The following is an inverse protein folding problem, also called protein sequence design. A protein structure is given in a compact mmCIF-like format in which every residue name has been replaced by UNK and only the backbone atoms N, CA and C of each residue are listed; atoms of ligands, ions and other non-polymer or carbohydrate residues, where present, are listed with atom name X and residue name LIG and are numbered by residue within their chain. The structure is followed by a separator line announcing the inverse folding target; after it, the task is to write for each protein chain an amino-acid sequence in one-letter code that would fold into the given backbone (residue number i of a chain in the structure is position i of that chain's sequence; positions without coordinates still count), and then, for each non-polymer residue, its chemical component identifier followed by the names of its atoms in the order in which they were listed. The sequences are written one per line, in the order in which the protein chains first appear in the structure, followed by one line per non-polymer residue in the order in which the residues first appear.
data_IF_306109119657
#
_entry.id   IF_306109119657
#
_cell.length_a   1.000
_cell.length_b   1.000
_cell.length_c   1.000
_cell.angle_alpha   90.00
_cell.angle_beta   90.00
_cell.angle_gamma   90.00
#
_symmetry.space_group_name_H-M   'P 1'
#
loop_
_entity.id
_entity.type
_entity.pdbx_description
1 polymer ?
#
# COMPACT_ATOMS: atom_id res chain seq x y z
N UNK A 1 -24.78 -46.90 -23.14
CA UNK A 1 -25.06 -45.46 -23.37
C UNK A 1 -23.97 -45.06 -21.94
N UNK A 2 -22.82 -44.21 -22.58
CA UNK A 2 -21.80 -43.20 -22.10
C UNK A 2 -21.97 -41.93 -22.53
N UNK A 3 -22.13 -41.25 -21.50
CA UNK A 3 -22.26 -40.32 -21.80
C UNK A 3 -20.65 -39.55 -22.14
N UNK A 4 -20.47 -38.41 -23.40
CA UNK A 4 -19.34 -37.58 -23.90
C UNK A 4 -19.04 -36.39 -22.58
N UNK A 5 -17.65 -36.76 -22.51
CA UNK A 5 -16.91 -35.70 -21.73
C UNK A 5 -16.85 -34.34 -22.59
N UNK A 6 -17.38 -33.15 -21.91
CA UNK A 6 -17.33 -31.55 -22.75
C UNK A 6 -15.97 -31.37 -22.30
N UNK A 7 -15.16 -31.68 -23.31
CA UNK A 7 -14.10 -30.76 -23.92
C UNK A 7 -13.76 -29.12 -23.52
N UNK A 8 -13.63 -28.86 -22.43
CA UNK A 8 -13.43 -27.30 -22.54
C UNK A 8 -12.35 -26.57 -23.70
N UNK A 9 -13.14 -26.05 -25.03
CA UNK A 9 -12.26 -25.71 -25.53
C UNK A 9 -11.47 -24.41 -24.82
N UNK A 10 -10.30 -24.67 -25.08
CA UNK A 10 -9.47 -23.23 -24.54
C UNK A 10 -9.18 -22.38 -25.73
N UNK A 11 -10.38 -21.19 -25.77
CA UNK A 11 -10.06 -20.39 -26.36
C UNK A 11 -8.74 -18.97 -26.40
N UNK A 12 -8.69 -19.46 -27.27
CA UNK A 12 -6.88 -18.17 -27.74
C UNK A 12 -7.14 -17.01 -27.21
N UNK A 13 -6.23 -16.89 -26.05
CA UNK A 13 -5.76 -15.68 -25.47
C UNK A 13 -5.07 -15.07 -26.95
N UNK A 14 -5.59 -13.92 -27.27
CA UNK A 14 -4.96 -13.51 -28.81
C UNK A 14 -3.88 -12.16 -27.93
N UNK A 15 -2.83 -12.40 -28.44
CA UNK A 15 -1.49 -11.91 -27.90
C UNK A 15 -2.04 -10.02 -28.06
N UNK A 16 -1.16 -10.00 -26.43
CA UNK A 16 -0.85 -8.48 -26.23
C UNK A 16 0.28 -8.60 -25.06
N UNK A 17 1.73 -9.14 -25.64
CA UNK A 17 2.94 -9.14 -24.76
C UNK A 17 3.39 -7.60 -24.34
N UNK A 18 2.59 -7.11 -23.43
CA UNK A 18 2.52 -5.94 -22.70
C UNK A 18 3.19 -6.56 -21.03
N UNK A 19 4.71 -5.88 -21.23
CA UNK A 19 5.48 -6.23 -19.56
C UNK A 19 4.15 -5.88 -18.59
N UNK A 20 4.01 -6.15 -17.57
CA UNK A 20 3.60 -5.53 -16.15
C UNK A 20 4.00 -4.12 -16.01
N UNK A 21 3.02 -3.48 -15.46
CA UNK A 21 4.27 -1.97 -15.10
C UNK A 21 4.97 -2.21 -13.87
N UNK A 22 6.18 -1.00 -13.58
CA UNK A 22 6.35 -1.37 -12.19
C UNK A 22 5.74 -0.89 -11.36
N UNK A 23 4.87 -1.62 -9.96
CA UNK A 23 3.95 -1.26 -9.48
C UNK A 23 4.86 -0.92 -7.93
N UNK A 24 4.38 0.11 -7.45
CA UNK A 24 4.95 0.41 -6.10
C UNK A 24 3.79 0.46 -5.09
N UNK A 25 3.81 0.48 -3.95
CA UNK A 25 2.87 0.97 -2.88
C UNK A 25 3.57 1.92 -2.10
N UNK A 26 2.68 3.09 -1.80
CA UNK A 26 2.87 4.02 -0.62
C UNK A 26 2.13 3.73 0.43
N UNK A 27 2.87 3.33 1.38
CA UNK A 27 2.24 2.84 3.17
C UNK A 27 2.59 3.82 3.84
N UNK A 28 1.77 3.59 5.13
CA UNK A 28 1.93 4.60 6.17
C UNK A 28 0.78 4.99 7.11
N UNK A 29 0.84 5.70 7.87
CA UNK A 29 -0.23 6.20 8.71
C UNK A 29 -1.33 6.73 8.42
N UNK A 30 -2.24 7.10 8.91
CA UNK A 30 -3.28 8.09 8.82
C UNK A 30 -2.28 9.64 9.15
N UNK A 31 -2.45 10.38 8.26
CA UNK A 31 -2.22 11.66 8.08
C UNK A 31 -0.18 11.34 7.82
N UNK A 32 0.28 10.32 7.15
CA UNK A 32 1.92 10.20 6.51
C UNK A 32 1.87 11.03 5.63
N UNK A 33 0.94 11.40 5.22
CA UNK A 33 1.49 12.40 3.59
C UNK A 33 1.18 11.58 2.43
N UNK A 34 0.52 10.01 2.45
CA UNK A 34 0.58 9.69 1.15
C UNK A 34 0.16 10.26 -0.30
N UNK A 35 -1.23 10.74 0.22
CA UNK A 35 -1.65 11.87 -1.29
C UNK A 35 -0.81 12.42 -1.65
N UNK A 36 -0.50 13.14 -0.73
CA UNK A 36 0.95 14.16 -1.05
C UNK A 36 1.92 13.67 -1.71
N UNK A 37 2.60 12.37 -1.24
CA UNK A 37 3.38 11.95 -2.29
C UNK A 37 3.08 11.72 -3.45
N UNK A 38 1.83 10.70 -3.52
CA UNK A 38 1.27 10.42 -5.27
C UNK A 38 1.16 11.35 -5.84
N UNK A 39 0.87 13.08 -5.03
CA UNK A 39 0.60 14.29 -6.04
C UNK A 39 1.65 14.73 -6.77
N UNK A 40 3.09 14.40 -5.83
CA UNK A 40 4.41 14.72 -6.33
C UNK A 40 4.64 14.28 -8.17
N UNK A 41 3.79 12.96 -8.50
CA UNK A 41 4.12 12.29 -9.30
C UNK A 41 3.57 12.39 -10.31
N UNK A 42 1.98 13.38 -10.53
CA UNK A 42 1.23 13.61 -11.32
C UNK A 42 1.58 14.15 -12.63
N UNK A 43 2.67 14.89 -12.51
CA UNK A 43 3.30 15.44 -13.71
C UNK A 43 3.78 14.54 -14.78
N UNK A 44 3.78 13.05 -14.23
CA UNK A 44 4.92 12.10 -14.95
C UNK A 44 3.48 11.69 -15.63
N UNK A 45 3.52 11.75 -17.32
CA UNK A 45 2.92 10.45 -18.30
C UNK A 45 3.25 9.46 -18.28
N UNK A 46 4.29 8.83 -18.02
CA UNK A 46 4.82 7.61 -17.84
C UNK A 46 4.08 6.93 -16.16
N UNK A 47 3.45 7.73 -15.48
CA UNK A 47 3.00 7.16 -14.09
C UNK A 47 1.21 7.33 -13.96
N UNK A 48 0.75 6.06 -13.29
CA UNK A 48 -0.72 5.98 -13.45
C UNK A 48 -0.32 5.74 -11.51
N UNK A 49 -1.21 6.99 -11.46
CA UNK A 49 -1.82 6.94 -9.54
C UNK A 49 -3.22 6.26 -9.16
N UNK A 50 -3.07 5.56 -8.11
CA UNK A 50 -3.99 4.82 -8.11
C UNK A 50 -4.36 5.29 -6.48
N UNK A 51 -4.88 6.74 -6.35
CA UNK A 51 -5.28 6.88 -4.46
C UNK A 51 -6.27 5.90 -3.92
N UNK A 52 -5.83 6.02 -2.44
CA UNK A 52 -7.33 5.23 -1.75
C UNK A 52 -8.67 5.87 -2.41
N UNK A 53 -9.41 4.72 -2.85
CA UNK A 53 -10.93 5.00 -2.99
C UNK A 53 -11.71 5.71 -1.84
N UNK A 54 -11.23 6.26 -1.09
CA UNK A 54 -12.34 7.23 0.00
C UNK A 54 -13.63 7.59 -0.01
N UNK A 55 -13.95 7.90 -1.53
CA UNK A 55 -15.43 8.67 -1.84
C UNK A 55 -15.94 7.15 -1.80
N UNK A 56 -15.61 5.74 -2.23
CA UNK A 56 -16.68 4.78 -2.49
C UNK A 56 -16.33 4.43 -1.50
N UNK A 57 -15.65 4.52 -0.05
CA UNK A 57 -15.96 3.78 1.47
C UNK A 57 -16.69 4.84 2.00
N UNK A 58 -16.83 6.20 1.61
CA UNK A 58 -18.13 7.01 2.21
C UNK A 58 -19.50 7.25 1.74
N UNK A 59 -19.52 6.72 0.68
CA UNK A 59 -20.56 5.97 -0.21
C UNK A 59 -20.76 4.90 -1.04
N UNK A 60 -21.16 3.78 -0.64
CA UNK A 60 -21.21 2.36 -0.60
C UNK A 60 -22.82 2.36 -1.39
N UNK A 61 -23.35 3.00 -2.47
CA UNK A 61 -24.78 2.75 -2.22
C UNK A 61 -25.95 3.84 -1.35
N UNK A 62 -25.41 5.03 -1.03
CA UNK A 62 -26.00 5.64 -0.23
C UNK A 62 -25.55 5.57 1.05
N UNK A 63 -24.38 4.53 1.61
CA UNK A 63 -24.00 4.00 3.15
C UNK A 63 -22.56 4.41 3.04
N UNK A 64 -22.34 5.42 4.02
CA UNK A 64 -20.85 5.88 4.42
C UNK A 64 -20.29 4.22 5.65
N UNK A 65 -19.60 3.76 4.78
CA UNK A 65 -19.33 2.80 5.59
C UNK A 65 -18.02 3.12 6.74
N UNK A 66 -17.25 3.97 5.78
CA UNK A 66 -15.66 4.41 6.84
C UNK A 66 -16.74 5.71 7.89
N UNK A 67 -17.99 6.11 7.80
CA UNK A 67 -18.21 6.67 9.39
C UNK A 67 -18.38 6.10 10.12
N UNK A 68 -19.72 4.62 9.58
CA UNK A 68 -19.63 3.47 10.32
C UNK A 68 -18.52 2.66 10.82
N UNK A 69 -17.71 2.76 10.34
CA UNK A 69 -16.43 1.85 11.15
C UNK A 69 -16.17 3.16 12.31
N UNK A 70 -15.95 4.18 12.15
CA UNK A 70 -15.89 5.02 13.05
C UNK A 70 -16.78 5.33 14.48
N UNK A 71 -17.83 4.89 13.95
CA UNK A 71 -19.05 4.53 15.20
C UNK A 71 -19.47 3.74 15.91
N UNK A 72 -19.14 2.02 15.35
CA UNK A 72 -19.14 0.86 15.86
C UNK A 72 -18.56 0.26 15.66
N UNK A 73 -16.63 0.23 15.20
CA UNK A 73 -15.85 -0.79 15.19
C UNK A 73 -16.37 -2.12 15.43
N UNK A 74 -16.72 -2.51 16.25
CA UNK A 74 -17.33 -3.82 16.37
C UNK A 74 -18.06 -4.49 15.44
N UNK A 75 -19.54 -3.75 15.10
CA UNK A 75 -20.45 -4.01 14.37
C UNK A 75 -19.74 -3.78 12.95
N UNK A 76 -18.47 -2.90 12.58
CA UNK A 76 -18.71 -2.77 11.30
C UNK A 76 -17.41 -3.07 10.54
N UNK A 77 -16.54 -3.42 10.80
CA UNK A 77 -15.05 -3.89 11.05
C UNK A 77 -15.36 -4.55 9.89
N UNK A 78 -15.43 -5.56 10.13
CA UNK A 78 -15.52 -6.92 8.79
C UNK A 78 -16.23 -6.67 7.51
N UNK A 79 -17.40 -5.86 7.32
CA UNK A 79 -17.49 -5.22 6.06
C UNK A 79 -16.95 -4.43 5.68
N UNK A 80 -16.33 -3.14 6.68
CA UNK A 80 -15.69 -2.13 6.04
C UNK A 80 -14.13 -3.06 5.17
N UNK A 81 -13.50 -4.00 6.58
CA UNK A 81 -12.32 -4.77 5.42
C UNK A 81 -12.70 -5.63 4.48
N UNK A 82 -13.75 -6.67 4.10
CA UNK A 82 -14.13 -6.62 3.18
C UNK A 82 -13.63 -5.88 1.72
N UNK A 83 -14.89 -4.78 2.02
CA UNK A 83 -14.88 -3.83 0.93
C UNK A 83 -13.79 -3.10 0.77
N UNK A 84 -12.83 -2.86 1.57
CA UNK A 84 -11.21 -2.13 1.21
C UNK A 84 -10.56 -3.22 0.40
N UNK A 85 -10.50 -4.05 0.67
CA UNK A 85 -10.24 -6.15 -0.16
C UNK A 85 -10.41 -5.91 -1.23
N UNK A 86 -11.84 -5.46 -1.35
CA UNK A 86 -12.48 -5.75 -2.78
C UNK A 86 -12.09 -4.50 -3.81
N UNK A 87 -12.08 -3.18 -3.18
CA UNK A 87 -11.70 -1.72 -3.86
C UNK A 87 -10.41 -1.89 -4.33
N UNK A 88 -9.40 -2.02 -3.10
CA UNK A 88 -8.22 -2.49 -3.80
C UNK A 88 -7.20 -2.95 -4.63
N UNK A 89 -8.17 -4.68 -4.65
CA UNK A 89 -8.18 -5.58 -5.93
C UNK A 89 -8.62 -4.90 -7.20
N UNK A 90 -9.38 -4.10 -7.00
CA UNK A 90 -9.91 -3.65 -8.56
C UNK A 90 -9.18 -2.13 -8.82
N UNK A 91 -8.40 -1.48 -8.10
CA UNK A 91 -7.57 -0.87 -8.51
C UNK A 91 -5.92 -1.29 -8.69
N UNK A 92 -5.90 -2.78 -8.29
CA UNK A 92 -4.61 -3.54 -9.11
C UNK A 92 -4.86 -3.89 -10.13
N UNK A 93 -6.19 -4.32 -10.51
CA UNK A 93 -6.71 -4.77 -12.07
C UNK A 93 -6.60 -3.75 -13.04
N UNK A 94 -6.97 -2.65 -12.56
CA UNK A 94 -7.12 -1.47 -13.47
C UNK A 94 -6.47 -1.58 -14.98
N UNK A 95 -6.61 -1.79 -15.84
CA UNK A 95 -5.65 -1.66 -16.78
C UNK A 95 -5.06 -0.95 -17.13
N UNK A 96 -3.40 -0.40 -17.47
CA UNK A 96 -2.72 0.57 -17.70
C UNK A 96 -1.50 0.37 -18.74
N UNK A 97 -1.45 1.32 -19.42
CA UNK A 97 -0.31 1.93 -20.57
C UNK A 97 0.91 2.53 -19.55
N UNK A 98 0.60 2.86 -18.64
CA UNK A 98 1.90 3.82 -17.89
C UNK A 98 2.75 2.60 -17.72
N UNK A 99 3.90 2.75 -17.46
CA UNK A 99 5.18 2.20 -17.31
C UNK A 99 5.46 2.00 -15.81
N UNK A 100 5.08 2.97 -15.10
CA UNK A 100 5.28 2.74 -13.86
C UNK A 100 3.49 3.39 -13.06
N UNK A 101 2.94 2.24 -12.04
CA UNK A 101 1.87 2.25 -10.79
C UNK A 101 1.87 2.72 -9.43
N UNK A 102 1.15 3.78 -9.29
CA UNK A 102 1.77 4.30 -8.19
C UNK A 102 0.21 3.93 -7.07
N UNK A 103 0.43 2.76 -6.02
CA UNK A 103 -1.24 2.76 -5.25
C UNK A 103 -0.35 2.90 -4.21
N UNK A 104 -1.79 4.20 -3.63
CA UNK A 104 -2.08 4.50 -2.10
C UNK A 104 -1.86 3.12 -1.20
N UNK A 105 -1.36 2.76 -0.25
CA UNK A 105 -1.36 1.46 -0.27
C UNK A 105 -1.53 0.07 -1.01
N UNK A 106 -1.37 -0.81 -0.12
CA UNK A 106 -1.92 -2.48 -0.77
C UNK A 106 -2.75 -3.35 -0.29
N UNK A 107 -2.88 -4.48 -1.00
CA UNK A 107 -3.57 -5.38 -0.77
C UNK A 107 -3.33 -6.02 0.98
N UNK A 108 -1.78 -6.43 0.39
CA UNK A 108 -1.06 -6.68 1.83
C UNK A 108 -0.86 -5.60 2.96
N UNK A 109 -1.19 -4.71 2.80
CA UNK A 109 -1.36 -3.85 3.98
C UNK A 109 -2.88 -4.23 4.28
N UNK A 110 -4.17 -4.72 4.14
CA UNK A 110 -4.75 -5.07 5.34
C UNK A 110 -4.86 -6.23 5.80
N UNK A 111 -4.01 -7.27 4.61
CA UNK A 111 -3.67 -8.33 5.79
C UNK A 111 -2.53 -7.76 7.06
N UNK A 112 -1.51 -6.81 6.99
CA UNK A 112 -0.63 -7.00 7.63
C UNK A 112 -0.39 -5.71 8.88
N UNK A 113 -1.39 -5.26 8.18
CA UNK A 113 -1.53 -3.82 9.34
C UNK A 113 -2.81 -3.61 9.33
N UNK A 114 -3.73 -3.60 8.77
CA UNK A 114 -5.72 -2.79 9.18
C UNK A 114 -6.05 -4.51 10.13
N UNK A 115 -5.81 -5.84 9.72
CA UNK A 115 -6.22 -6.55 10.27
C UNK A 115 -5.39 -6.91 11.71
N UNK A 116 -4.12 -6.53 11.75
CA UNK A 116 -3.59 -6.78 12.94
C UNK A 116 -4.18 -5.75 13.51
N UNK A 117 -4.20 -4.98 13.33
CA UNK A 117 -4.82 -3.65 14.23
C UNK A 117 -5.97 -3.81 15.04
N UNK A 118 -7.04 -4.31 13.86
CA UNK A 118 -8.50 -4.76 14.00
C UNK A 118 -8.27 -5.91 15.27
N UNK A 119 -7.34 -7.06 15.50
CA UNK A 119 -7.21 -7.72 16.59
C UNK A 119 -6.64 -7.16 17.79
N UNK A 120 -5.36 -6.38 17.54
CA UNK A 120 -5.64 -5.83 18.91
C UNK A 120 -6.37 -4.76 19.53
N UNK A 121 -7.10 -4.32 18.93
CA UNK A 121 -8.02 -3.64 19.55
C UNK A 121 -9.28 -4.44 19.63
N UNK A 122 -9.41 -5.56 19.17
CA UNK A 122 -10.84 -6.33 19.52
C UNK A 122 -12.40 -5.41 18.73
N UNK A 123 -11.95 -5.19 17.50
CA UNK A 123 -12.86 -4.64 16.46
C UNK A 123 -13.58 -5.99 15.51
N UNK A 124 -12.82 -7.37 15.73
CA UNK A 124 -12.73 -8.08 15.23
C UNK A 124 -12.89 -9.47 15.45
N UNK A 125 -14.09 -10.38 15.50
CA UNK A 125 -13.74 -11.85 16.15
C UNK A 125 -12.59 -12.69 15.38
N UNK A 126 -11.76 -13.82 16.11
CA UNK A 126 -10.64 -14.73 15.36
C UNK A 126 -11.76 -15.27 14.54
N UNK A 127 -13.22 -15.22 14.28
CA UNK A 127 -13.35 -16.22 13.06
C UNK A 127 -13.88 -15.24 11.70
N UNK A 128 -14.15 -14.07 12.26
CA UNK A 128 -14.31 -12.81 11.07
C UNK A 128 -12.95 -12.54 10.77
N UNK A 129 -11.63 -12.53 11.61
CA UNK A 129 -10.57 -12.61 11.01
C UNK A 129 -9.77 -13.86 10.00
N UNK A 130 -10.19 -14.60 10.61
CA UNK A 130 -9.92 -16.12 10.01
C UNK A 130 -10.74 -16.07 8.39
N UNK A 131 -11.70 -15.65 8.31
CA UNK A 131 -12.35 -15.46 6.64
C UNK A 131 -11.84 -14.44 6.33
N UNK A 132 -11.37 -12.73 6.85
CA UNK A 132 -10.41 -12.10 6.15
C UNK A 132 -9.23 -12.68 5.37
N UNK A 133 -8.54 -13.46 6.74
CA UNK A 133 -7.08 -13.93 5.92
C UNK A 133 -7.59 -15.16 5.14
N UNK A 134 -8.19 -15.89 5.02
CA UNK A 134 -8.98 -17.10 4.04
C UNK A 134 -8.98 -16.49 2.74
N UNK A 135 -10.06 -15.55 2.40
CA UNK A 135 -9.75 -14.79 1.58
C UNK A 135 -8.35 -14.12 0.79
N UNK A 136 -7.69 -13.20 1.66
CA UNK A 136 -6.67 -12.74 1.31
C UNK A 136 -5.47 -13.52 0.73
N UNK A 137 -5.20 -15.24 1.28
CA UNK A 137 -4.60 -15.96 1.38
C UNK A 137 -4.87 -16.75 -0.26
N UNK A 138 -6.28 -16.77 -0.50
CA UNK A 138 -6.85 -17.01 -1.83
C UNK A 138 -6.16 -16.27 -2.83
N UNK A 139 -6.28 -14.57 -2.81
CA UNK A 139 -6.03 -13.96 -3.47
C UNK A 139 -4.38 -13.88 -3.39
N UNK A 140 -4.01 -13.86 -2.78
CA UNK A 140 -2.13 -14.06 -2.98
C UNK A 140 -1.87 -14.94 -3.92
N UNK A 141 -2.53 -16.23 -3.44
CA UNK A 141 -2.24 -17.56 -4.12
C UNK A 141 -2.64 -17.61 -5.82
N UNK A 142 -3.86 -16.91 -6.22
CA UNK A 142 -4.70 -17.18 -7.60
C UNK A 142 -4.02 -15.42 -8.32
N UNK A 143 -3.77 -14.95 -8.04
CA UNK A 143 -3.65 -13.55 -8.61
C UNK A 143 -2.06 -12.88 -7.98
N UNK A 144 -1.53 -12.39 -9.73
CA UNK A 144 -0.16 -11.59 -9.99
C UNK A 144 -0.45 -10.71 -8.79
N UNK A 145 -0.37 -10.22 -7.71
CA UNK A 145 -0.58 -9.05 -6.61
C UNK A 145 0.98 -8.22 -6.46
N UNK A 146 1.92 -8.74 -6.99
CA UNK A 146 3.16 -8.63 -6.78
C UNK A 146 3.98 -6.72 -7.01
N UNK A 147 4.32 -6.04 -5.77
CA UNK A 147 5.17 -5.48 -5.85
C UNK A 147 6.29 -5.32 -6.30
N UNK A 148 6.86 -4.44 -6.80
CA UNK A 148 8.61 -4.45 -7.23
C UNK A 148 9.00 -2.97 -6.14
N UNK A 149 8.24 -2.41 -5.55
CA UNK A 149 8.69 -1.51 -4.10
C UNK A 149 7.74 -0.96 -3.09
N UNK A 150 8.20 -1.29 -1.78
CA UNK A 150 6.91 -0.74 -0.98
C UNK A 150 7.83 0.49 -0.18
N UNK A 151 7.32 1.91 -0.36
CA UNK A 151 7.60 3.37 -0.39
C UNK A 151 7.03 3.29 1.77
N UNK A 152 7.72 3.25 2.46
CA UNK A 152 7.18 3.31 3.46
C UNK A 152 7.37 4.73 4.13
N UNK A 153 6.34 5.77 4.12
CA UNK A 153 6.36 7.11 5.17
C UNK A 153 6.21 6.54 6.43
N UNK A 154 7.44 6.42 7.15
CA UNK A 154 7.55 6.14 8.26
C UNK A 154 7.05 7.47 9.75
N UNK A 155 6.18 7.99 9.94
CA UNK A 155 5.86 9.04 10.62
C UNK A 155 5.17 8.86 12.02
N UNK A 156 5.97 9.44 12.96
CA UNK A 156 5.38 9.76 14.59
C UNK A 156 3.61 9.45 14.63
N UNK A 157 3.22 9.05 15.76
CA UNK A 157 1.94 8.96 16.17
C UNK A 157 1.44 10.83 16.19
N UNK A 158 1.67 11.40 16.38
CA UNK A 158 1.87 12.27 17.26
C UNK A 158 1.76 13.18 15.51
N UNK A 159 2.75 13.40 15.46
CA UNK A 159 2.89 14.39 14.06
C UNK A 159 1.77 13.98 13.23
N UNK A 160 1.49 12.69 12.85
CA UNK A 160 0.27 11.74 12.22
C UNK A 160 -1.14 11.97 12.76
N UNK A 161 -1.56 12.35 13.80
CA UNK A 161 -2.36 12.71 14.49
C UNK A 161 -2.63 14.41 14.58
N UNK A 162 -1.60 14.70 14.96
CA UNK A 162 -1.50 16.52 14.65
C UNK A 162 -2.39 16.52 12.70
N UNK A 163 -1.71 16.04 12.00
CA UNK A 163 -2.02 15.84 10.69
C UNK A 163 -3.63 15.57 10.72
N UNK A 164 -3.97 14.37 11.20
CA UNK A 164 -5.58 14.01 10.75
C UNK A 164 -6.11 14.72 11.14
N UNK A 165 -5.86 15.36 12.10
CA UNK A 165 -6.80 16.56 12.74
C UNK A 165 -6.77 17.84 12.07
N UNK A 166 -5.96 18.40 11.63
CA UNK A 166 -5.59 19.73 10.71
C UNK A 166 -6.53 19.12 9.55
N UNK A 167 -6.42 18.05 9.00
CA UNK A 167 -7.27 17.56 7.63
C UNK A 167 -8.62 17.67 8.07
N UNK A 168 -9.18 17.63 9.72
CA UNK A 168 -10.67 17.92 9.95
C UNK A 168 -11.94 17.08 8.76
N UNK A 169 -11.37 16.10 8.72
CA UNK A 169 -12.15 14.84 7.94
C UNK A 169 -13.69 14.38 9.09
N UNK A 170 -14.69 14.79 8.75
CA UNK A 170 -15.63 14.18 9.75
C UNK A 170 -15.85 13.01 10.35
N UNK A 171 -15.72 12.08 9.69
CA UNK A 171 -15.88 10.97 9.87
C UNK A 171 -14.66 9.78 11.20
N UNK A 172 -13.41 11.17 10.61
CA UNK A 172 -11.89 10.85 11.85
C UNK A 172 -12.14 11.25 12.50
N UNK A 173 -13.51 12.36 13.38
CA UNK A 173 -13.12 13.21 14.00
C UNK A 173 -13.05 12.29 15.80
N UNK A 174 -13.46 11.08 15.83
CA UNK A 174 -13.43 9.73 17.06
C UNK A 174 -12.43 9.89 17.27
N UNK A 175 -11.09 9.21 16.38
CA UNK A 175 -10.33 8.92 16.45
C UNK A 175 -9.45 9.07 17.67
N UNK A 176 -8.86 8.30 18.52
CA UNK A 176 -7.68 8.67 19.37
C UNK A 176 -6.33 8.30 18.86
N UNK A 177 -5.25 9.20 19.37
CA UNK A 177 -3.67 9.12 19.27
C UNK A 177 -3.67 7.80 19.59
N UNK A 178 -4.35 7.11 20.78
CA UNK A 178 -3.45 5.60 20.79
C UNK A 178 -3.67 4.51 19.71
N UNK A 179 -5.46 5.18 18.74
CA UNK A 179 -5.38 4.27 17.69
C UNK A 179 -4.63 4.42 16.74
N UNK A 180 -3.83 5.65 16.57
CA UNK A 180 -2.81 5.97 15.46
C UNK A 180 -1.60 5.37 16.05
N UNK A 181 -1.12 5.04 17.48
CA UNK A 181 0.03 4.36 17.86
C UNK A 181 -0.34 2.95 17.65
N UNK A 182 -1.27 2.60 17.64
CA UNK A 182 -1.23 0.98 17.15
C UNK A 182 -1.10 0.30 16.16
N UNK A 183 -1.95 1.78 15.14
CA UNK A 183 -1.60 1.69 13.77
C UNK A 183 0.30 1.59 13.17
N UNK A 184 0.79 2.29 13.76
CA UNK A 184 2.09 2.79 13.42
C UNK A 184 2.90 1.06 14.19
N UNK A 185 2.88 0.91 15.37
CA UNK A 185 3.25 -0.55 15.33
C UNK A 185 2.97 -1.36 14.84
N UNK A 186 1.50 -1.71 14.27
CA UNK A 186 1.30 -2.90 12.64
C UNK A 186 2.22 -2.48 11.46
N UNK A 187 2.51 -1.30 11.34
CA UNK A 187 3.51 -1.00 10.25
C UNK A 187 5.13 -1.47 10.51
N UNK A 188 5.46 -1.23 11.56
CA UNK A 188 6.83 -1.46 12.55
C UNK A 188 6.55 -3.08 12.39
N UNK A 189 5.66 -3.58 12.52
CA UNK A 189 5.48 -5.03 12.86
C UNK A 189 5.95 -5.71 11.42
N UNK A 190 5.15 -5.05 10.71
CA UNK A 190 4.90 -5.58 9.48
C UNK A 190 6.43 -5.40 8.61
N UNK A 191 6.91 -3.77 8.34
CA UNK A 191 8.24 -2.70 7.27
C UNK A 191 9.12 -3.46 7.85
N UNK A 192 9.35 -3.43 9.45
CA UNK A 192 10.50 -3.08 9.65
C UNK A 192 11.31 -4.06 10.70
N UNK A 193 10.48 -4.89 11.45
CA UNK A 193 10.84 -5.91 11.78
C UNK A 193 10.14 -7.51 11.45
N UNK A 194 9.84 -7.32 10.57
CA UNK A 194 9.38 -8.16 9.21
C UNK A 194 8.74 -9.30 10.38
N UNK A 195 8.26 -9.28 11.17
CA UNK A 195 7.02 -10.33 12.49
C UNK A 195 6.70 -11.48 11.30
N UNK A 196 6.11 -10.73 10.26
CA UNK A 196 5.47 -11.98 9.38
C UNK A 196 5.89 -12.87 8.15
N UNK A 197 7.50 -12.70 8.39
CA UNK A 197 8.78 -13.32 7.38
C UNK A 197 9.25 -12.14 7.03
N UNK A 198 10.62 -12.83 6.25
CA UNK A 198 10.97 -11.70 5.27
C UNK A 198 10.51 -11.29 4.01
N UNK A 199 10.04 -9.75 3.66
CA UNK A 199 10.08 -9.45 2.23
C UNK A 199 10.46 -9.74 1.35
N UNK A 200 10.05 -10.04 -0.02
CA UNK A 200 10.82 -10.31 -1.26
C UNK A 200 10.77 -8.83 -1.90
N UNK A 201 10.04 -7.97 -1.42
CA UNK A 201 9.77 -6.30 -2.26
C UNK A 201 11.18 -5.98 -1.19
N UNK A 202 11.77 -4.69 -2.25
CA UNK A 202 12.67 -4.28 -1.16
C UNK A 202 11.54 -3.13 -0.53
N UNK A 203 12.36 -2.50 0.43
CA UNK A 203 11.42 -1.32 1.53
C UNK A 203 12.23 -0.24 1.24
N UNK A 204 11.66 1.10 0.80
CA UNK A 204 12.50 2.35 1.00
C UNK A 204 11.47 3.16 1.80
N UNK A 205 12.23 3.33 3.09
CA UNK A 205 11.83 4.08 3.99
C UNK A 205 12.26 5.25 4.08
N UNK A 206 11.17 6.49 4.34
CA UNK A 206 11.10 8.01 4.60
C UNK A 206 11.00 8.19 5.85
N UNK A 207 11.78 9.43 6.42
CA UNK A 207 11.46 9.41 7.32
C UNK A 207 10.55 10.51 7.03
N UNK A 208 9.38 10.82 7.38
CA UNK A 208 8.29 11.73 7.04
C UNK A 208 7.32 12.35 8.16
N UNK A 209 8.37 12.90 9.02
CA UNK A 209 8.42 14.05 9.92
C UNK A 209 8.49 15.44 9.57
N UNK A 210 9.25 15.05 8.81
CA UNK A 210 9.82 16.44 8.01
C UNK A 210 8.80 17.39 7.32
N UNK A 211 8.98 18.64 7.03
CA UNK A 211 7.87 19.54 6.66
C UNK A 211 7.33 19.05 4.90
N UNK A 212 6.55 19.42 4.49
CA UNK A 212 6.09 19.42 2.94
C UNK A 212 7.47 19.65 1.99
N UNK A 213 8.32 21.02 2.10
CA UNK A 213 8.92 21.11 1.14
C UNK A 213 10.19 20.48 0.81
N UNK A 214 10.46 20.21 2.47
CA UNK A 214 11.63 19.10 2.53
C UNK A 214 11.28 17.51 1.96
N UNK A 215 9.77 17.50 2.49
CA UNK A 215 9.02 15.89 2.20
C UNK A 215 9.85 16.18 0.40
N UNK A 216 9.23 17.19 -0.49
CA UNK A 216 9.06 17.63 -1.77
C UNK A 216 10.47 17.14 -2.79
N UNK A 217 11.31 17.52 -1.77
CA UNK A 217 12.88 17.50 -2.38
C UNK A 217 13.44 16.46 -2.25
N UNK A 218 12.98 15.32 -1.33
CA UNK A 218 13.70 14.08 -0.97
C UNK A 218 12.74 12.93 -2.22
N UNK A 219 11.52 13.05 -2.44
CA UNK A 219 10.59 12.66 -3.43
C UNK A 219 11.01 12.63 -5.21
N UNK A 220 11.69 14.40 -5.17
CA UNK A 220 12.83 14.33 -6.21
C UNK A 220 13.61 13.99 -6.33
N UNK A 221 14.38 13.51 -5.34
CA UNK A 221 16.18 13.27 -5.46
C UNK A 221 15.93 11.43 -5.15
N UNK A 222 14.79 10.46 -4.86
CA UNK A 222 14.73 9.38 -5.11
C UNK A 222 13.96 9.21 -6.45
N UNK A 223 13.33 9.83 -7.35
CA UNK A 223 12.76 9.88 -8.03
C UNK A 223 13.10 8.99 -9.29
N UNK A 224 13.99 8.36 -9.60
CA UNK A 224 14.80 7.65 -9.96
C UNK A 224 14.33 6.03 -9.79
N UNK A 225 14.64 5.82 -8.06
CA UNK A 225 14.08 4.31 -7.62
C UNK A 225 12.51 4.43 -7.63
N UNK A 226 11.66 5.61 -7.35
CA UNK A 226 10.64 5.47 -7.25
C UNK A 226 10.09 5.51 -8.50
N UNK A 227 10.27 5.87 -9.57
CA UNK A 227 9.71 5.18 -11.10
C UNK A 227 10.19 3.74 -11.50
N UNK A 228 11.48 3.49 -10.72
CA UNK A 228 12.05 1.83 -10.97
C UNK A 228 13.16 1.91 -11.79
N UNK A 229 13.79 3.05 -12.54
CA UNK A 229 14.78 3.44 -13.27
C UNK A 229 16.34 3.10 -12.49
N UNK A 230 16.20 3.09 -10.68
CA UNK A 230 16.93 2.47 -10.06
C UNK A 230 16.60 1.50 -9.14
N UNK A 231 17.35 0.12 -9.35
CA UNK A 231 16.53 -0.94 -8.40
C UNK A 231 17.13 -0.87 -6.98
N UNK A 232 16.67 -1.17 -5.92
CA UNK A 232 16.78 -1.12 -4.47
C UNK A 232 17.06 -2.51 -4.77
N UNK A 233 18.35 -3.24 -3.46
CA UNK A 233 18.38 -4.62 -3.10
C UNK A 233 17.32 -4.87 -2.40
N UNK A 234 16.80 -5.70 -2.33
CA UNK A 234 15.93 -6.80 -1.57
C UNK A 234 15.93 -6.58 -0.03
N UNK A 235 15.88 -5.69 0.38
CA UNK A 235 16.01 -5.21 2.07
C UNK A 235 15.15 -4.35 2.42
N UNK A 236 15.49 -3.62 3.59
CA UNK A 236 14.98 -2.10 4.05
C UNK A 236 16.07 -1.56 3.79
N UNK A 237 15.60 -0.12 2.93
CA UNK A 237 16.63 0.75 2.91
C UNK A 237 16.07 2.11 3.15
N UNK A 238 16.88 2.77 3.98
CA UNK A 238 16.48 3.99 4.57
C UNK A 238 17.16 5.27 3.65
N UNK A 239 16.15 6.18 3.80
CA UNK A 239 16.58 7.86 2.73
C UNK A 239 17.39 8.57 3.66
N UNK A 240 18.37 9.18 3.39
CA UNK A 240 18.91 9.19 1.85
C UNK A 240 19.85 8.10 1.82
N UNK A 241 20.35 7.53 3.23
CA UNK A 241 21.43 6.72 3.08
C UNK A 241 21.81 5.83 2.25
N UNK A 242 20.64 5.43 1.50
CA UNK A 242 20.63 4.40 0.00
C UNK A 242 20.96 4.95 -0.92
N UNK A 243 21.11 6.09 -0.99
CA UNK A 243 21.24 6.77 -2.46
C UNK A 243 23.14 6.54 -2.63
N UNK A 244 24.06 6.53 -1.07
CA UNK A 244 25.09 6.38 -1.22
C UNK A 244 25.81 4.62 -2.15
N UNK A 245 24.66 3.88 -1.60
CA UNK A 245 24.93 2.53 -2.15
C UNK A 245 24.78 2.63 -4.02
N UNK A 246 24.39 3.66 -4.56
CA UNK A 246 24.07 3.82 -6.21
C UNK A 246 25.56 4.74 -6.54
N UNK A 247 26.01 5.92 -5.70
CA UNK A 247 27.79 6.43 -5.94
C UNK A 247 28.73 5.54 -6.19
N UNK A 248 28.47 4.40 -4.79
CA UNK A 248 29.65 3.62 -4.05
C UNK A 248 29.76 3.06 -5.97
N UNK A 249 28.83 2.31 -6.10
CA UNK A 249 28.65 1.43 -7.43
C UNK A 249 29.32 1.95 -8.88
N UNK A 250 29.21 3.37 -8.65
CA UNK A 250 29.21 4.46 -10.05
C UNK A 250 30.87 4.54 -10.17
N UNK A 251 31.28 4.79 -8.55
CA UNK A 251 32.83 4.85 -8.94
C UNK A 251 33.38 4.14 -8.83
N UNK A 252 33.20 2.68 -8.28
CA UNK A 252 33.96 1.92 -7.91
C UNK A 252 33.90 1.07 -9.98
N UNK A 253 32.75 1.38 -10.82
CA UNK A 253 32.69 0.78 -12.51
C UNK A 253 33.48 1.75 -13.04
N UNK A 254 33.41 3.30 -12.76
CA UNK A 254 34.46 4.38 -13.42
C UNK A 254 36.20 4.39 -13.19
N UNK A 255 36.59 3.75 -11.96
CA UNK A 255 37.94 3.33 -11.73
C UNK A 255 38.11 1.97 -12.17
N UNK A 256 37.48 0.88 -12.37
CA UNK A 256 38.27 0.00 -13.95
C UNK A 256 37.91 0.35 -15.04
N UNK A 257 37.76 1.26 -15.68
CA UNK A 257 37.88 1.71 -17.15
C UNK A 257 39.26 2.97 -16.96
#
# INVERSE_FOLDING_TARGET
MESPESECNKSDEVGGGGRRPFTLAVEGNIGSGKSTMLNCFQAFTDVQLSPEPIDQWCDLKGHNLLELLYKDPKRWSFQFQSYVQLTRLQLIREKTHARVRILERSLQNNRYCFLELARKVGSLSEEELAVLHAWHEWLDSSMNLNLDLIVYLKTHPDVAYKRMMARNRSEESSAKLQYLTYLHESYEDWLISQKFGDLDTPVLVFDANFDLAEMNLRYHEAADIIRGFKRLPKKINYFPECLQEFEDKENIANSML
#
